data_IF_308420415248
#
_entry.id   IF_308420415248
#
_cell.length_a   1.000
_cell.length_b   1.000
_cell.length_c   1.000
_cell.angle_alpha   90.00
_cell.angle_beta   90.00
_cell.angle_gamma   90.00
#
_symmetry.space_group_name_H-M   'P 1'
#
loop_
_entity.id
_entity.type
_entity.pdbx_description
1 polymer ?
#
# COMPACT_ATOMS: atom_id res chain seq x y z
N UNK A 1 35.95 -51.77 -15.25
CA UNK A 1 35.62 -50.53 -16.33
C UNK A 1 35.04 -49.62 -15.71
N UNK A 2 35.82 -48.69 -15.35
CA UNK A 2 34.44 -46.96 -14.28
C UNK A 2 34.19 -46.68 -15.59
N UNK A 3 33.03 -46.35 -15.67
CA UNK A 3 31.97 -45.72 -16.15
C UNK A 3 32.07 -44.36 -15.36
N UNK A 4 33.08 -43.00 -15.95
CA UNK A 4 32.88 -41.87 -15.58
C UNK A 4 31.26 -41.33 -15.57
N UNK A 5 30.49 -40.95 -14.00
CA UNK A 5 29.70 -40.07 -14.31
C UNK A 5 29.95 -38.53 -14.47
N UNK A 6 30.32 -37.92 -15.85
CA UNK A 6 30.26 -36.41 -15.84
C UNK A 6 29.28 -35.61 -15.82
N UNK A 7 28.62 -35.47 -14.37
CA UNK A 7 27.58 -34.10 -14.51
C UNK A 7 28.28 -33.09 -15.39
N UNK A 8 28.18 -32.37 -16.17
CA UNK A 8 28.56 -31.22 -17.07
C UNK A 8 28.66 -30.35 -15.61
N UNK A 9 29.67 -29.63 -15.65
CA UNK A 9 30.06 -28.03 -14.98
C UNK A 9 29.07 -26.97 -14.62
N UNK A 10 28.59 -26.76 -16.01
CA UNK A 10 27.57 -25.70 -16.37
C UNK A 10 26.54 -25.57 -15.93
N UNK A 11 25.90 -27.01 -15.41
CA UNK A 11 24.70 -26.96 -14.82
C UNK A 11 24.46 -26.74 -13.25
N UNK A 12 25.57 -26.96 -12.79
CA UNK A 12 25.47 -26.74 -11.01
C UNK A 12 25.57 -25.70 -11.04
N UNK A 13 26.41 -24.75 -11.76
CA UNK A 13 26.61 -22.64 -10.81
C UNK A 13 25.18 -22.68 -11.93
N UNK A 14 24.51 -22.92 -12.80
CA UNK A 14 23.02 -22.48 -13.08
C UNK A 14 22.35 -22.46 -12.13
N UNK A 15 22.03 -23.77 -11.35
CA UNK A 15 21.00 -24.08 -10.61
C UNK A 15 21.36 -23.62 -9.15
N UNK A 16 22.55 -22.88 -8.60
CA UNK A 16 23.31 -22.50 -7.60
C UNK A 16 22.99 -20.86 -7.94
N UNK A 17 23.09 -20.58 -8.58
CA UNK A 17 22.48 -18.81 -9.17
C UNK A 17 21.36 -18.67 -9.40
N UNK A 18 20.67 -19.88 -9.68
CA UNK A 18 18.75 -19.92 -9.36
C UNK A 18 18.71 -19.70 -7.71
N UNK A 19 19.35 -20.53 -7.16
CA UNK A 19 18.92 -21.17 -6.11
C UNK A 19 19.30 -19.54 -4.87
N UNK A 20 20.80 -19.21 -5.31
CA UNK A 20 21.41 -18.03 -4.68
C UNK A 20 19.61 -16.67 -5.03
N UNK A 21 19.84 -16.65 -5.95
CA UNK A 21 18.89 -15.47 -6.80
C UNK A 21 17.27 -15.75 -5.98
N UNK A 22 16.54 -16.91 -5.57
CA UNK A 22 15.55 -17.14 -4.76
C UNK A 22 15.97 -17.10 -3.22
N UNK A 23 17.03 -17.52 -3.01
CA UNK A 23 17.35 -17.24 -1.34
C UNK A 23 17.36 -15.84 -0.97
N UNK A 24 18.02 -14.66 -2.28
CA UNK A 24 18.03 -13.20 -1.76
C UNK A 24 16.73 -12.79 -2.57
N UNK A 25 15.37 -13.35 -2.91
CA UNK A 25 13.94 -13.11 -2.80
C UNK A 25 13.19 -13.65 -1.64
N UNK A 26 13.50 -14.24 -0.47
CA UNK A 26 13.50 -14.37 0.75
C UNK A 26 13.65 -13.64 2.12
N UNK A 27 14.55 -12.45 1.61
CA UNK A 27 15.04 -11.98 2.84
C UNK A 27 14.80 -10.68 2.18
N UNK A 28 13.80 -10.01 3.50
CA UNK A 28 13.47 -10.04 4.45
C UNK A 28 12.02 -9.97 5.35
N UNK A 29 11.54 -11.35 6.04
CA UNK A 29 10.58 -11.41 6.67
C UNK A 29 10.77 -11.32 7.94
N UNK A 30 11.38 -10.15 8.49
CA UNK A 30 10.83 -9.88 9.84
C UNK A 30 10.64 -8.36 10.19
N UNK A 31 9.29 -8.10 10.05
CA UNK A 31 8.66 -6.71 10.51
C UNK A 31 7.47 -7.26 10.65
N UNK A 32 6.75 -8.27 11.74
CA UNK A 32 5.12 -8.04 12.37
C UNK A 32 5.18 -8.50 13.31
N UNK A 33 4.92 -6.69 13.41
CA UNK A 33 4.25 -6.08 14.65
C UNK A 33 3.06 -4.74 14.34
N UNK A 34 2.53 -5.40 13.31
CA UNK A 34 1.44 -4.18 12.48
C UNK A 34 0.21 -4.66 13.22
N UNK A 35 -0.51 -3.66 13.97
CA UNK A 35 -1.76 -3.96 14.66
C UNK A 35 -2.76 -3.98 13.83
N UNK A 36 -3.40 -4.97 13.30
CA UNK A 36 -4.48 -4.39 12.51
C UNK A 36 -6.05 -4.05 13.37
N UNK A 37 -6.77 -2.69 12.52
CA UNK A 37 -7.81 -2.44 13.28
C UNK A 37 -8.99 -3.48 12.90
N UNK A 38 -9.77 -4.42 14.33
CA UNK A 38 -10.79 -5.12 14.21
C UNK A 38 -11.80 -4.43 14.07
N UNK A 39 -11.93 -4.50 12.92
CA UNK A 39 -14.02 -3.04 12.61
C UNK A 39 -14.22 -4.10 11.29
N UNK A 40 -15.61 -2.99 10.76
CA UNK A 40 -16.21 -3.71 9.72
C UNK A 40 -16.42 -2.19 8.84
N UNK A 41 -16.53 -2.59 7.65
CA UNK A 41 -17.17 -1.51 6.66
C UNK A 41 -18.32 -1.83 6.27
N UNK A 42 -18.78 -0.44 5.80
CA UNK A 42 -19.99 -0.02 5.35
C UNK A 42 -19.70 0.86 3.75
N UNK A 43 -21.10 0.49 3.19
CA UNK A 43 -20.91 1.21 2.18
C UNK A 43 -21.72 2.46 2.32
N UNK A 44 -21.60 3.83 1.70
CA UNK A 44 -22.40 5.01 1.95
C UNK A 44 -22.44 5.85 0.57
N UNK A 45 -23.37 6.69 1.10
CA UNK A 45 -23.26 7.10 -0.31
C UNK A 45 -22.43 8.58 -0.60
N UNK A 46 -22.39 8.93 -1.54
CA UNK A 46 -21.03 10.28 -2.07
C UNK A 46 -21.39 11.46 -1.00
N UNK A 47 -22.30 11.56 -0.48
CA UNK A 47 -22.84 12.86 0.58
C UNK A 47 -22.36 12.47 1.56
N UNK A 48 -22.51 11.56 2.36
CA UNK A 48 -22.12 10.89 3.47
C UNK A 48 -21.18 11.68 4.35
N UNK A 49 -21.86 12.22 5.26
CA UNK A 49 -20.67 13.17 6.74
C UNK A 49 -20.63 12.13 7.55
N UNK A 50 -19.46 12.42 8.68
CA UNK A 50 -19.19 12.05 9.51
C UNK A 50 -20.40 13.25 10.75
N UNK A 51 -20.68 13.30 11.47
CA UNK A 51 -21.19 11.79 12.37
C UNK A 51 -22.10 10.97 11.50
N UNK A 52 -22.47 10.57 10.83
CA UNK A 52 -23.89 10.24 10.26
C UNK A 52 -24.06 8.37 10.69
N UNK A 53 -24.70 8.01 10.84
CA UNK A 53 -24.95 6.51 11.25
C UNK A 53 -25.16 5.95 9.58
N UNK A 54 -24.52 4.31 10.01
CA UNK A 54 -23.67 3.58 8.49
C UNK A 54 -24.93 2.22 9.26
N UNK A 55 -25.55 2.22 8.12
CA UNK A 55 -26.39 1.05 7.89
C UNK A 55 -26.15 -0.33 7.26
N UNK A 56 -25.60 -0.23 5.62
CA UNK A 56 -25.20 -1.08 5.08
C UNK A 56 -23.87 -1.65 5.15
N UNK A 57 -23.55 -2.89 6.38
CA UNK A 57 -22.66 -3.02 6.43
C UNK A 57 -22.55 -4.40 5.15
N UNK A 58 -20.75 -4.05 4.85
CA UNK A 58 -20.56 -5.00 3.62
C UNK A 58 -19.04 -5.74 4.64
N UNK A 59 -18.55 -7.21 3.68
CA UNK A 59 -17.28 -7.30 4.26
C UNK A 59 -16.23 -6.99 3.74
N UNK A 60 -16.46 -6.65 2.64
CA UNK A 60 -14.83 -5.61 2.00
C UNK A 60 -15.44 -4.34 1.02
N UNK A 61 -14.91 -3.49 1.16
CA UNK A 61 -14.82 -2.64 -0.26
C UNK A 61 -14.66 -3.63 -1.78
N UNK A 62 -15.74 -3.32 -2.04
CA UNK A 62 -15.44 -3.78 -3.97
C UNK A 62 -14.23 -2.89 -5.01
N UNK A 63 -13.47 -3.84 -5.76
CA UNK A 63 -12.61 -2.96 -6.21
C UNK A 63 -13.11 -1.94 -7.02
N UNK A 64 -13.98 -1.77 -7.86
CA UNK A 64 -14.60 -0.93 -8.41
C UNK A 64 -14.84 0.62 -8.15
N UNK A 65 -14.17 0.64 -6.49
CA UNK A 65 -14.15 1.86 -6.23
C UNK A 65 -15.65 2.22 -5.97
N UNK A 66 -16.26 3.31 -4.93
CA UNK A 66 -16.90 4.03 -4.42
C UNK A 66 -16.60 4.45 -3.19
N UNK A 67 -17.81 4.87 -2.17
CA UNK A 67 -17.52 5.64 -0.81
C UNK A 67 -17.96 4.45 0.24
N UNK A 68 -16.66 4.67 1.11
CA UNK A 68 -17.06 3.43 2.13
C UNK A 68 -16.74 3.53 3.16
N UNK A 69 -17.67 3.37 5.01
CA UNK A 69 -16.98 3.80 6.10
C UNK A 69 -16.41 2.74 6.89
N UNK A 70 -15.02 2.52 7.30
CA UNK A 70 -14.57 1.81 8.45
C UNK A 70 -14.76 2.07 9.90
N UNK A 71 -15.58 1.04 10.53
CA UNK A 71 -15.39 1.51 12.21
C UNK A 71 -15.03 0.46 12.58
N UNK A 72 -13.92 0.89 13.57
CA UNK A 72 -12.95 0.01 14.40
C UNK A 72 -12.66 0.45 15.86
N UNK A 73 -12.97 -0.48 16.99
CA UNK A 73 -12.39 -0.14 18.03
C UNK A 73 -11.48 -0.25 18.50
N UNK A 74 -10.17 0.35 19.39
CA UNK A 74 -9.03 -0.05 19.45
C UNK A 74 -8.83 0.74 21.09
N UNK A 75 -7.33 -0.08 21.75
CA UNK A 75 -7.26 0.21 23.19
C UNK A 75 -6.04 0.72 23.14
N UNK A 76 -5.49 1.95 23.51
CA UNK A 76 -3.90 2.02 23.55
C UNK A 76 -4.08 2.15 25.06
N UNK A 77 -2.38 1.65 25.27
CA UNK A 77 -1.91 1.40 26.70
C UNK A 77 -1.21 1.83 26.85
N UNK A 78 -0.07 2.13 26.06
CA UNK A 78 0.93 3.23 26.69
C UNK A 78 0.68 4.17 25.66
N UNK A 79 1.05 5.06 27.10
CA UNK A 79 1.33 7.18 26.88
C UNK A 79 2.77 6.93 26.03
N UNK A 80 2.25 8.00 25.01
CA UNK A 80 3.90 8.80 24.88
C UNK A 80 4.22 8.18 23.47
N UNK A 81 4.09 7.16 22.88
CA UNK A 81 4.51 6.79 21.83
C UNK A 81 3.84 7.77 20.88
N UNK A 82 4.42 8.18 19.76
CA UNK A 82 3.70 8.37 18.18
C UNK A 82 3.34 7.06 17.32
N UNK A 83 2.21 7.06 16.79
CA UNK A 83 1.87 6.31 16.32
C UNK A 83 1.71 6.54 15.07
N UNK A 84 1.13 5.55 13.78
CA UNK A 84 0.79 5.59 12.78
C UNK A 84 -0.27 5.13 12.27
N UNK A 85 -1.32 5.63 11.60
CA UNK A 85 -2.58 4.77 10.81
C UNK A 85 -2.31 4.91 9.47
N UNK A 86 -2.04 3.86 8.82
CA UNK A 86 -1.91 3.90 7.46
C UNK A 86 -2.77 2.16 6.87
N UNK A 87 -2.74 2.05 5.31
CA UNK A 87 -3.43 0.63 4.80
C UNK A 87 -2.14 -0.28 4.14
N UNK A 88 -2.75 -1.58 5.15
CA UNK A 88 -1.92 -2.70 4.46
C UNK A 88 -1.63 -2.82 2.62
N UNK A 89 -2.26 -2.77 1.97
CA UNK A 89 -2.58 -3.27 0.39
C UNK A 89 -2.64 -1.82 -0.57
N UNK A 90 -2.75 -0.86 0.14
CA UNK A 90 -3.19 0.44 -0.93
C UNK A 90 -2.24 1.35 -0.96
N UNK A 91 -1.63 1.52 -1.90
CA UNK A 91 -0.74 2.92 -1.99
C UNK A 91 -1.55 3.96 -2.68
N UNK A 92 -2.65 3.39 -3.70
CA UNK A 92 -3.47 4.23 -4.30
C UNK A 92 -4.67 3.87 -3.73
N UNK A 93 -4.97 5.43 -3.32
CA UNK A 93 -6.00 5.53 -2.53
C UNK A 93 -6.48 6.89 -3.22
N UNK A 94 -8.29 7.41 -3.57
CA UNK A 94 -8.31 8.19 -4.05
C UNK A 94 -8.21 9.14 -2.61
N UNK A 95 -9.65 9.53 -1.85
CA UNK A 95 -9.40 10.24 -0.61
C UNK A 95 -9.93 9.45 0.60
N UNK A 96 -9.30 9.69 1.33
CA UNK A 96 -9.65 9.12 2.64
C UNK A 96 -9.38 10.32 4.08
N UNK A 97 -10.59 9.77 4.93
CA UNK A 97 -10.55 10.63 6.41
C UNK A 97 -10.52 9.81 7.81
N UNK A 98 -10.03 10.11 8.46
CA UNK A 98 -9.88 9.47 9.37
C UNK A 98 -10.34 10.31 10.45
N UNK A 99 -11.73 9.70 11.79
CA UNK A 99 -12.09 10.15 12.62
C UNK A 99 -11.86 9.38 14.15
N UNK A 100 -11.03 9.79 15.11
CA UNK A 100 -10.97 9.07 16.21
C UNK A 100 -11.93 9.83 17.61
N UNK A 101 -12.74 9.14 17.84
CA UNK A 101 -13.13 9.39 19.12
C UNK A 101 -12.93 8.62 20.46
N UNK A 102 -12.76 9.20 21.35
CA UNK A 102 -12.29 8.88 22.94
C UNK A 102 -13.45 8.01 23.38
N UNK A 103 -13.68 7.82 24.30
CA UNK A 103 -14.77 6.82 25.27
C UNK A 103 -15.89 7.83 25.79
N UNK A 104 -15.87 9.49 25.70
CA UNK A 104 -17.35 9.97 26.25
C UNK A 104 -17.68 10.72 24.60
N UNK A 105 -17.56 10.29 23.61
CA UNK A 105 -18.11 10.39 21.95
C UNK A 105 -17.01 11.55 21.61
N UNK A 106 -16.29 11.88 22.10
CA UNK A 106 -15.25 14.01 21.84
C UNK A 106 -14.27 13.22 21.07
N UNK A 107 -14.18 14.10 19.79
CA UNK A 107 -13.75 14.22 18.32
C UNK A 107 -12.33 14.23 19.35
N UNK A 108 -11.21 13.48 19.16
CA UNK A 108 -9.78 13.53 19.96
C UNK A 108 -8.86 13.99 18.68
N UNK A 109 -8.76 13.42 16.96
CA UNK A 109 -7.94 13.40 16.26
C UNK A 109 -8.94 13.18 14.90
N UNK A 110 -8.41 14.21 13.97
CA UNK A 110 -8.93 13.95 12.07
C UNK A 110 -7.83 13.66 11.74
N UNK A 111 -7.85 13.36 10.40
CA UNK A 111 -6.79 13.05 9.70
C UNK A 111 -7.35 12.67 7.97
N UNK A 112 -6.72 13.66 7.23
CA UNK A 112 -7.43 13.06 5.51
C UNK A 112 -6.17 13.06 4.93
N UNK A 113 -6.19 12.54 3.84
CA UNK A 113 -5.23 12.02 2.89
C UNK A 113 -5.87 11.54 1.67
N UNK A 114 -4.79 10.78 0.70
CA UNK A 114 -4.85 10.30 -0.53
C UNK A 114 -4.51 10.81 -1.52
N UNK A 115 -4.41 10.03 -2.66
CA UNK A 115 -3.92 11.16 -4.30
C UNK A 115 -4.36 12.06 -4.67
N UNK A 116 -5.72 12.18 -4.29
CA UNK A 116 -6.83 13.42 -4.53
C UNK A 116 -6.66 14.55 -3.03
N UNK A 117 -6.12 14.16 -2.20
CA UNK A 117 -6.21 14.93 -1.01
C UNK A 117 -5.16 16.19 -1.60
N UNK A 118 -4.95 17.28 -0.95
CA UNK A 118 -3.97 18.51 -1.32
C UNK A 118 -3.12 18.30 0.37
N UNK A 119 -3.29 17.59 1.39
CA UNK A 119 -2.78 17.33 2.41
C UNK A 119 -1.31 16.13 2.13
N UNK A 120 -0.32 16.97 2.40
CA UNK A 120 0.90 16.19 1.95
C UNK A 120 1.19 15.52 3.06
N UNK A 121 1.65 14.29 2.56
CA UNK A 121 2.10 12.85 3.08
C UNK A 121 3.15 12.82 3.97
N UNK A 122 3.27 12.66 5.10
CA UNK A 122 4.54 12.85 5.52
C UNK A 122 5.55 11.71 5.66
N UNK A 123 4.87 10.74 4.66
CA UNK A 123 5.99 9.40 4.51
C UNK A 123 5.75 9.19 3.02
N UNK A 124 6.53 9.23 2.17
CA UNK A 124 6.74 9.29 1.25
C UNK A 124 6.76 7.32 0.13
N UNK A 125 5.69 7.74 -0.71
CA UNK A 125 5.60 6.59 -1.75
C UNK A 125 3.90 6.25 -0.15
N UNK A 126 3.38 6.88 0.52
CA UNK A 126 2.49 6.04 1.70
C UNK A 126 1.45 6.75 2.10
N UNK A 127 0.75 6.43 2.90
CA UNK A 127 -0.59 6.94 3.02
C UNK A 127 -0.69 7.62 4.55
N UNK A 128 0.52 6.80 5.61
CA UNK A 128 0.23 6.98 6.58
C UNK A 128 0.06 8.22 7.78
N UNK A 129 -0.48 8.35 8.31
CA UNK A 129 -0.72 9.86 9.14
C UNK A 129 -0.18 9.69 11.20
N UNK A 130 0.71 10.37 11.22
CA UNK A 130 1.51 10.34 13.02
C UNK A 130 0.25 11.14 13.85
N UNK A 131 0.16 10.09 14.74
CA UNK A 131 -1.02 10.79 15.67
C UNK A 131 -0.11 10.16 16.88
N UNK A 132 -0.83 10.99 18.20
CA UNK A 132 -0.86 10.55 19.42
C UNK A 132 -1.53 10.97 20.18
N UNK A 133 -2.02 9.50 21.41
CA UNK A 133 -3.16 9.43 21.91
C UNK A 133 -2.66 9.13 23.52
N UNK A 134 -3.16 9.67 24.29
CA UNK A 134 -3.27 9.08 26.14
C UNK A 134 -4.05 7.64 25.98
N UNK A 135 -3.57 6.94 27.19
CA UNK A 135 -3.94 5.07 27.20
C UNK A 135 -5.64 5.52 27.79
N UNK A 136 -5.99 4.75 26.64
CA UNK A 136 -7.84 4.81 26.71
C UNK A 136 -8.29 3.74 25.34
N UNK A 137 -9.50 3.93 25.79
CA UNK A 137 -10.53 3.21 24.35
C UNK A 137 -10.90 3.98 23.68
N UNK A 138 -10.84 3.76 22.19
CA UNK A 138 -10.81 4.61 20.90
C UNK A 138 -11.98 4.15 20.35
N UNK A 139 -12.52 4.73 19.15
CA UNK A 139 -13.12 4.50 18.19
C UNK A 139 -12.67 5.25 16.88
N UNK A 140 -12.45 4.65 15.83
CA UNK A 140 -12.07 4.56 14.56
C UNK A 140 -13.04 4.71 13.53
N UNK A 141 -13.44 5.88 12.95
CA UNK A 141 -14.09 5.94 11.69
C UNK A 141 -13.20 6.57 10.66
N UNK A 142 -13.24 5.90 9.62
CA UNK A 142 -12.42 6.20 8.61
C UNK A 142 -13.65 5.71 7.18
N UNK A 143 -13.63 7.41 6.73
CA UNK A 143 -14.24 7.48 5.33
C UNK A 143 -12.89 7.29 4.30
N UNK A 144 -13.50 6.20 3.07
CA UNK A 144 -12.57 5.93 2.46
C UNK A 144 -13.38 6.03 1.16
N UNK A 145 -13.08 7.51 -0.26
CA UNK A 145 -13.64 7.21 -1.18
C UNK A 145 -12.53 6.89 -2.46
N UNK A 146 -12.64 5.83 -3.17
CA UNK A 146 -11.76 6.02 -4.31
C UNK A 146 -12.54 5.47 -5.65
N UNK A 147 -11.99 5.79 -6.76
CA UNK A 147 -12.30 5.60 -8.23
C UNK A 147 -12.15 3.94 -8.26
N UNK A 148 -11.19 3.63 -7.44
CA UNK A 148 -11.36 2.04 -7.81
C UNK A 148 -10.44 1.58 -7.06
N UNK A 149 -9.90 -0.19 -6.27
CA UNK A 149 -8.87 -0.57 -5.31
C UNK A 149 -8.11 -1.41 -6.03
N UNK A 150 -6.91 -1.66 -5.98
CA UNK A 150 -5.97 -2.61 -6.56
C UNK A 150 -5.71 -3.71 -5.39
N UNK A 151 -5.85 -3.52 -4.04
CA UNK A 151 -6.07 -4.78 -3.13
C UNK A 151 -6.95 -4.34 -2.05
N UNK A 152 -7.43 -5.10 -1.57
CA UNK A 152 -8.29 -4.88 -0.24
C UNK A 152 -7.66 -3.62 0.65
N UNK A 153 -8.17 -2.47 0.80
CA UNK A 153 -8.21 -1.42 1.38
C UNK A 153 -8.27 -1.60 3.20
N UNK A 154 -6.79 -2.46 4.06
CA UNK A 154 -7.04 -2.50 5.67
C UNK A 154 -6.19 -1.96 6.22
N UNK A 155 -7.08 -0.76 6.91
CA UNK A 155 -6.40 -0.13 8.38
C UNK A 155 -5.66 -0.46 9.05
N UNK A 156 -4.61 -0.03 9.13
CA UNK A 156 -3.38 -0.72 10.86
C UNK A 156 -3.44 0.09 11.14
N UNK A 157 -2.57 -0.34 12.30
CA UNK A 157 -1.76 0.80 13.15
C UNK A 157 -0.46 0.48 13.55
N UNK A 158 0.40 1.46 14.04
CA UNK A 158 2.19 0.95 14.03
C UNK A 158 2.48 2.49 14.74
N UNK A 159 3.66 1.71 15.63
CA UNK A 159 4.52 2.64 16.27
C UNK A 159 5.23 3.18 15.10
N UNK A 160 5.69 4.66 15.43
CA UNK A 160 6.22 5.28 14.21
C UNK A 160 7.51 4.89 13.82
N UNK A 161 8.34 4.65 14.92
CA UNK A 161 9.80 3.90 15.12
C UNK A 161 9.73 2.65 14.09
N UNK A 162 9.06 1.62 13.99
CA UNK A 162 8.80 0.20 13.20
C UNK A 162 8.29 0.75 11.92
N UNK A 163 7.20 1.42 12.15
CA UNK A 163 6.56 1.89 10.85
C UNK A 163 7.89 2.12 9.22
N UNK A 164 8.52 3.71 10.31
CA UNK A 164 9.49 3.79 9.43
C UNK A 164 10.73 2.92 8.86
N UNK A 165 10.74 1.94 9.50
CA UNK A 165 11.32 0.89 9.12
C UNK A 165 11.00 0.00 7.84
N UNK A 166 9.98 -0.26 8.69
CA UNK A 166 9.01 -1.10 7.52
C UNK A 166 8.75 -0.50 6.27
N UNK A 167 8.63 0.61 5.59
CA UNK A 167 8.52 1.32 4.59
C UNK A 167 8.96 1.19 3.32
N UNK A 168 10.64 1.08 4.30
CA UNK A 168 12.04 1.59 3.50
C UNK A 168 12.08 0.60 2.28
N UNK A 169 11.82 -0.92 2.48
CA UNK A 169 12.05 -1.79 1.59
C UNK A 169 10.67 -1.85 0.94
N UNK A 170 10.13 -1.81 0.74
CA UNK A 170 8.29 -1.32 0.07
C UNK A 170 8.81 -0.20 -0.99
N UNK A 171 9.56 0.82 -0.13
CA UNK A 171 9.45 1.64 -1.04
C UNK A 171 10.93 1.83 -2.37
N UNK A 172 11.45 1.16 -1.93
CA UNK A 172 12.93 0.63 -2.16
C UNK A 172 12.51 -0.30 -3.69
N UNK A 173 11.63 -1.43 -3.75
CA UNK A 173 11.10 -2.11 -3.84
C UNK A 173 10.31 -1.59 -5.56
N UNK A 174 9.44 -0.58 -4.89
CA UNK A 174 9.05 0.01 -5.87
C UNK A 174 9.50 1.15 -6.65
N UNK A 175 10.46 1.92 -6.45
CA UNK A 175 11.21 2.86 -6.82
C UNK A 175 12.24 1.88 -8.10
N UNK A 176 12.35 0.48 -7.83
CA UNK A 176 13.35 -0.05 -8.78
C UNK A 176 12.65 -0.54 -9.71
N UNK A 177 11.26 -1.03 -9.10
CA UNK A 177 9.93 -1.49 -10.34
C UNK A 177 9.58 -0.38 -10.81
N UNK A 178 9.45 0.63 -11.05
CA UNK A 178 9.04 2.26 -11.49
C UNK A 178 10.44 2.47 -12.94
N UNK A 179 11.59 2.30 -12.14
CA UNK A 179 12.61 2.58 -12.76
C UNK A 179 13.23 1.58 -14.02
N UNK A 180 12.41 0.49 -13.92
CA UNK A 180 12.76 -0.80 -14.57
C UNK A 180 11.44 -0.61 -15.60
N UNK A 181 10.63 -0.33 -15.18
CA UNK A 181 9.70 -0.19 -15.88
C UNK A 181 9.73 1.39 -17.03
N UNK A 182 9.98 2.47 -16.46
CA UNK A 182 10.71 3.63 -17.50
C UNK A 182 11.90 3.34 -18.41
N UNK A 183 12.53 2.45 -18.04
CA UNK A 183 13.63 1.81 -18.76
C UNK A 183 13.55 1.66 -20.20
N UNK A 184 12.78 0.16 -20.06
CA UNK A 184 11.43 -0.44 -21.24
C UNK A 184 10.73 0.67 -21.90
N UNK A 185 9.95 1.50 -21.05
CA UNK A 185 9.29 2.65 -22.11
C UNK A 185 10.31 3.57 -22.73
N UNK A 186 11.24 3.66 -22.42
CA UNK A 186 12.38 4.59 -23.26
C UNK A 186 13.01 3.61 -24.55
N UNK A 187 13.18 2.25 -24.20
CA UNK A 187 13.87 1.42 -25.17
C UNK A 187 12.45 1.27 -26.15
N UNK A 188 11.52 1.16 -26.20
CA UNK A 188 10.33 0.84 -26.50
C UNK A 188 9.66 2.06 -27.86
N UNK A 189 9.89 3.31 -27.09
CA UNK A 189 10.29 4.54 -27.62
C UNK A 189 11.19 4.75 -28.73
N UNK A 190 11.79 4.46 -28.07
CA UNK A 190 13.25 4.38 -29.25
C UNK A 190 12.77 3.30 -30.77
N UNK A 191 12.60 1.99 -30.23
CA UNK A 191 12.18 1.12 -31.17
C UNK A 191 10.75 1.48 -31.78
N UNK A 192 9.74 2.32 -31.13
CA UNK A 192 8.72 2.71 -32.01
C UNK A 192 9.58 3.81 -33.22
N UNK A 193 10.06 4.54 -32.91
CA UNK A 193 10.70 5.92 -33.64
C UNK A 193 11.24 5.17 -34.76
N UNK A 194 12.02 4.03 -34.42
CA UNK A 194 13.18 3.25 -35.79
C UNK A 194 12.28 2.58 -36.57
N UNK A 195 11.21 1.63 -36.38
CA UNK A 195 10.74 0.85 -36.88
C UNK A 195 9.27 1.35 -37.44
N UNK A 196 8.72 2.08 -36.52
CA UNK A 196 7.58 3.14 -37.00
C UNK A 196 6.06 1.69 -37.08
N UNK A 197 6.36 0.55 -36.23
CA UNK A 197 5.43 -0.21 -36.32
C UNK A 197 4.55 -0.21 -35.01
N UNK A 198 3.05 -0.33 -35.65
CA UNK A 198 2.30 0.29 -34.81
C UNK A 198 1.94 -0.82 -33.33
N UNK A 199 2.70 -1.75 -33.24
CA UNK A 199 3.17 -3.19 -31.96
C UNK A 199 3.82 -1.94 -30.96
N UNK A 200 4.96 -1.49 -31.47
CA UNK A 200 5.77 -1.04 -30.00
C UNK A 200 5.56 0.34 -29.85
N UNK A 201 4.52 1.09 -30.53
CA UNK A 201 3.77 2.14 -29.88
C UNK A 201 3.24 2.07 -29.05
N UNK A 202 2.15 0.73 -29.04
CA UNK A 202 1.12 0.13 -28.77
C UNK A 202 1.93 -0.26 -27.16
N UNK A 203 3.08 -0.92 -27.19
CA UNK A 203 3.71 -1.13 -25.90
C UNK A 203 4.40 0.13 -24.82
N UNK A 204 4.96 1.02 -25.63
CA UNK A 204 4.92 2.65 -25.31
C UNK A 204 4.07 3.21 -24.49
N UNK A 205 2.71 3.57 -25.20
CA UNK A 205 1.70 3.60 -24.28
C UNK A 205 1.24 3.08 -23.43
N UNK A 206 1.13 1.66 -23.46
CA UNK A 206 0.99 1.17 -22.36
C UNK A 206 1.98 1.08 -21.28
N UNK A 207 2.70 0.92 -21.25
CA UNK A 207 4.39 1.13 -20.24
C UNK A 207 4.10 2.04 -19.58
N UNK A 208 4.37 3.26 -20.64
CA UNK A 208 4.42 4.84 -20.04
C UNK A 208 2.89 5.22 -19.45
N UNK A 209 1.82 4.71 -19.37
CA UNK A 209 0.55 4.57 -18.64
C UNK A 209 0.63 4.33 -17.41
N UNK A 210 1.44 2.91 -17.24
CA UNK A 210 1.69 2.32 -15.61
C UNK A 210 2.74 2.88 -15.56
N UNK A 211 3.90 3.77 -15.90
CA UNK A 211 4.66 4.66 -14.83
C UNK A 211 3.95 5.71 -14.38
N UNK A 212 2.96 6.26 -15.21
CA UNK A 212 2.69 7.85 -14.88
C UNK A 212 1.51 7.59 -13.20
N UNK A 213 0.75 6.11 -13.76
CA UNK A 213 -0.30 5.44 -12.71
C UNK A 213 0.80 5.14 -11.61
N UNK A 214 1.78 4.81 -11.90
CA UNK A 214 2.67 4.15 -10.12
C UNK A 214 3.16 5.25 -9.39
N UNK A 215 4.06 6.74 -10.68
CA UNK A 215 4.40 7.11 -10.33
C UNK A 215 3.38 9.01 -9.57
N UNK A 216 2.53 8.80 -9.82
CA UNK A 216 1.48 9.53 -9.22
C UNK A 216 0.52 8.85 -7.92
#
# INVERSE_FOLDING_TARGET
>A
MRFLSSTPAGKRHCLENILFCLCLLLLPLTAFSQQIFEGKWYQVDSTWKFPEIVTKQIDVPVITGGSFVFKARFDVFESHQPQVIDFKNASVLGYFHHYIMDSSGKLVAEFDGGIQSKTASPFFMRHGREFELPPGNYQLTTLLTSPYFIAEPQPYWDSLSHYRQAIKWGNFIGLVSIGILFSLGVYYVILAFVRKRTTEIMYTIFIMLNVVFSGT
#
